data_IF_298326248535
#
_entry.id   IF_298326248535
#
_cell.length_a   1.000
_cell.length_b   1.000
_cell.length_c   1.000
_cell.angle_alpha   90.00
_cell.angle_beta   90.00
_cell.angle_gamma   90.00
#
_symmetry.space_group_name_H-M   'P 1'
#
loop_
_entity.id
_entity.type
_entity.pdbx_description
1 polymer ?
#
# COMPACT_ATOMS: atom_id res chain seq x y z
N UNK A 1 11.83 -29.87 -10.27
CA UNK A 1 11.48 -28.18 -10.54
C UNK A 1 10.21 -27.96 -9.58
N UNK A 2 10.54 -26.98 -8.59
CA UNK A 2 9.89 -26.91 -7.85
C UNK A 2 8.97 -25.42 -8.47
N UNK A 3 7.47 -25.59 -8.81
CA UNK A 3 6.34 -24.50 -9.34
C UNK A 3 6.64 -22.83 -8.43
N UNK A 4 6.94 -22.28 -8.49
CA UNK A 4 6.45 -21.31 -8.17
C UNK A 4 5.15 -20.78 -8.46
N UNK A 5 4.39 -20.70 -7.40
CA UNK A 5 3.12 -20.82 -8.01
C UNK A 5 3.08 -18.53 -7.57
N UNK A 6 2.53 -18.01 -9.17
CA UNK A 6 2.43 -16.62 -9.08
C UNK A 6 1.61 -15.66 -8.00
N UNK A 7 2.80 -15.19 -7.55
CA UNK A 7 1.80 -14.58 -6.15
C UNK A 7 1.18 -13.40 -6.78
N UNK A 8 -0.27 -13.89 -6.37
CA UNK A 8 -1.54 -13.04 -6.60
C UNK A 8 -1.55 -12.22 -5.61
N UNK A 9 -1.75 -11.04 -6.50
CA UNK A 9 -2.34 -9.35 -6.03
C UNK A 9 -3.43 -9.63 -5.55
N UNK A 10 -4.07 -9.25 -3.84
CA UNK A 10 -5.13 -8.87 -4.09
C UNK A 10 -6.15 -7.96 -4.35
N UNK A 11 -7.59 -8.24 -4.63
CA UNK A 11 -8.06 -7.26 -5.23
C UNK A 11 -9.44 -6.73 -4.24
N UNK A 12 -10.08 -5.90 -5.35
CA UNK A 12 -11.34 -4.99 -4.20
C UNK A 12 -12.18 -6.17 -3.86
N UNK A 13 -12.43 -7.30 -4.97
CA UNK A 13 -13.34 -8.19 -4.58
C UNK A 13 -13.06 -9.00 -3.23
N UNK A 14 -11.55 -9.30 -3.37
CA UNK A 14 -11.10 -10.73 -2.27
C UNK A 14 -11.23 -9.67 -0.81
N UNK A 15 -10.99 -8.31 -1.10
CA UNK A 15 -11.22 -7.26 0.51
C UNK A 15 -12.80 -7.28 0.99
N UNK A 16 -13.50 -6.95 -0.11
CA UNK A 16 -15.36 -6.79 -0.09
C UNK A 16 -15.97 -8.04 1.12
N UNK A 17 -15.44 -9.39 0.46
CA UNK A 17 -15.94 -10.58 0.80
C UNK A 17 -15.39 -11.27 1.82
N UNK A 18 -14.58 -10.02 2.67
CA UNK A 18 -13.99 -10.51 4.28
C UNK A 18 -15.05 -9.77 5.32
N UNK A 19 -16.10 -8.79 4.34
CA UNK A 19 -16.93 -8.22 5.11
C UNK A 19 -17.67 -8.62 6.47
N UNK A 20 -17.49 -8.49 7.61
CA UNK A 20 -18.01 -9.39 8.86
C UNK A 20 -17.10 -10.28 9.10
N UNK A 21 -16.53 -10.94 8.58
CA UNK A 21 -15.20 -11.98 8.73
C UNK A 21 -13.48 -11.60 9.88
N UNK A 22 -12.59 -12.07 9.16
CA UNK A 22 -11.26 -11.51 9.56
C UNK A 22 -10.83 -10.37 9.04
N UNK A 23 -10.51 -9.44 10.26
CA UNK A 23 -10.03 -8.09 10.28
C UNK A 23 -8.87 -7.82 9.41
N UNK A 24 -8.78 -6.95 8.50
CA UNK A 24 -8.08 -6.61 7.83
C UNK A 24 -6.98 -6.38 8.15
N UNK A 25 -5.92 -6.23 7.61
CA UNK A 25 -4.79 -5.30 8.11
C UNK A 25 -4.33 -4.27 6.84
N UNK A 26 -4.11 -3.28 6.93
CA UNK A 26 -3.90 -1.72 6.68
C UNK A 26 -2.97 -0.99 7.68
N UNK A 27 -1.94 -0.95 6.28
CA UNK A 27 -1.10 -0.31 7.06
C UNK A 27 -0.16 1.07 6.11
N UNK A 28 0.44 2.18 6.14
CA UNK A 28 0.60 3.28 5.21
C UNK A 28 1.90 2.85 4.22
N UNK A 29 2.24 2.82 3.23
CA UNK A 29 3.84 3.02 2.90
C UNK A 29 4.03 4.15 2.38
N UNK A 30 5.46 4.75 1.32
CA UNK A 30 5.61 5.69 0.94
C UNK A 30 6.56 5.61 0.09
N UNK A 31 7.41 4.36 0.44
CA UNK A 31 8.33 3.85 0.02
C UNK A 31 8.89 2.45 -0.73
N UNK A 32 9.97 1.93 -1.38
CA UNK A 32 10.25 0.74 -1.98
C UNK A 32 10.17 -0.29 -0.34
N UNK A 33 11.51 0.35 0.25
CA UNK A 33 11.37 -0.93 1.45
C UNK A 33 10.59 -1.29 2.47
N UNK A 34 10.12 -0.22 2.66
CA UNK A 34 8.82 -0.12 3.48
C UNK A 34 7.79 -1.05 3.23
N UNK A 35 6.68 -1.01 1.71
CA UNK A 35 6.59 -1.46 0.84
C UNK A 35 6.59 -2.74 0.78
N UNK A 36 7.85 -3.17 0.57
CA UNK A 36 8.62 -4.51 0.65
C UNK A 36 8.28 -5.19 1.77
N UNK A 37 8.46 -4.54 2.92
CA UNK A 37 8.58 -5.47 4.67
C UNK A 37 7.11 -5.64 4.41
N UNK A 38 6.19 -4.42 4.63
CA UNK A 38 4.72 -4.77 4.83
C UNK A 38 4.01 -5.65 3.78
N UNK A 39 4.46 -6.01 2.56
CA UNK A 39 3.39 -6.32 1.23
C UNK A 39 3.28 -8.13 1.70
N UNK A 40 4.23 -8.72 3.04
CA UNK A 40 3.64 -10.29 3.42
C UNK A 40 2.41 -10.08 4.77
N UNK A 41 2.51 -8.95 5.55
CA UNK A 41 2.22 -8.78 6.37
C UNK A 41 0.94 -7.89 5.91
N UNK A 42 0.28 -7.29 5.27
CA UNK A 42 -0.11 -6.59 5.06
C UNK A 42 -1.73 -7.06 3.83
N UNK A 43 -2.84 -6.77 4.18
CA UNK A 43 -3.62 -7.05 3.27
C UNK A 43 -3.59 -5.66 1.84
N UNK A 44 -3.73 -4.56 2.77
CA UNK A 44 -4.16 -3.34 1.98
C UNK A 44 -2.40 -2.53 2.57
N UNK A 45 -2.01 -1.63 1.46
CA UNK A 45 -1.04 -1.06 1.53
C UNK A 45 -1.94 0.36 0.94
N UNK A 46 -1.85 1.41 2.11
CA UNK A 46 -2.20 2.74 1.84
C UNK A 46 -1.33 3.52 1.29
N UNK A 47 -1.21 4.31 0.21
CA UNK A 47 -0.47 5.39 -0.18
C UNK A 47 -1.57 6.76 0.36
N UNK A 48 -1.25 7.73 1.47
CA UNK A 48 -2.50 8.51 1.77
C UNK A 48 -1.53 9.57 1.73
N UNK A 49 -2.49 10.76 1.75
CA UNK A 49 -2.07 12.44 1.68
C UNK A 49 -1.13 12.30 3.14
N UNK A 50 -1.42 11.31 4.54
CA UNK A 50 -0.30 11.53 5.67
C UNK A 50 0.73 11.51 5.51
N UNK A 51 1.23 11.29 3.82
CA UNK A 51 2.65 11.45 3.29
C UNK A 51 3.45 13.03 3.18
N UNK A 52 2.36 13.86 3.58
CA UNK A 52 2.74 15.41 3.80
C UNK A 52 3.54 15.70 4.77
N UNK A 53 3.15 14.90 6.33
CA UNK A 53 3.46 15.20 7.41
C UNK A 53 4.46 14.13 7.85
N UNK A 54 4.73 12.85 7.37
CA UNK A 54 5.22 11.98 8.20
C UNK A 54 6.48 12.04 7.37
N UNK A 55 6.68 12.57 5.74
CA UNK A 55 7.79 12.20 5.41
C UNK A 55 8.29 13.95 4.35
N UNK A 56 7.52 14.54 4.65
CA UNK A 56 7.47 15.73 3.86
C UNK A 56 7.86 16.99 5.38
N UNK A 57 7.40 16.46 6.37
CA UNK A 57 7.02 17.16 7.10
C UNK A 57 5.98 18.64 7.26
N UNK A 58 5.15 18.61 6.53
CA UNK A 58 4.31 19.50 6.46
C UNK A 58 3.60 19.86 7.69
N UNK A 59 2.70 20.94 8.10
CA UNK A 59 2.00 21.36 9.55
C UNK A 59 0.31 20.46 9.16
N UNK A 60 -0.04 20.02 7.94
CA UNK A 60 -1.19 19.48 7.34
C UNK A 60 -1.06 18.12 6.11
N UNK A 61 -2.00 17.90 5.70
CA UNK A 61 -2.28 17.05 4.26
C UNK A 61 -3.04 17.85 3.12
N UNK A 62 -3.14 19.31 4.22
CA UNK A 62 -3.44 20.41 2.93
C UNK A 62 -2.68 20.70 1.35
N UNK A 63 -1.53 20.79 1.70
CA UNK A 63 -0.64 20.81 0.99
C UNK A 63 -0.30 19.62 0.02
N UNK A 64 -0.24 18.82 -0.01
CA UNK A 64 -0.34 17.62 -0.14
C UNK A 64 -0.34 17.49 -1.98
N UNK A 65 0.18 17.35 -3.08
CA UNK A 65 -0.18 17.77 -4.10
C UNK A 65 -0.33 15.78 -4.87
N UNK A 66 -1.07 16.12 -6.41
CA UNK A 66 -1.39 14.74 -6.75
C UNK A 66 0.52 14.02 -7.37
N UNK A 67 1.31 15.25 -7.69
CA UNK A 67 2.19 14.58 -7.93
C UNK A 67 3.30 14.01 -6.89
N UNK A 68 3.22 14.02 -5.75
CA UNK A 68 3.52 13.84 -4.77
C UNK A 68 3.07 12.12 -4.14
N UNK A 69 1.43 12.23 -4.53
CA UNK A 69 0.59 11.02 -4.22
C UNK A 69 1.47 10.09 -5.43
N UNK A 70 1.71 10.58 -6.57
CA UNK A 70 2.19 9.77 -8.04
C UNK A 70 3.92 8.96 -7.63
N UNK A 71 4.30 9.90 -7.44
CA UNK A 71 5.84 9.56 -6.91
C UNK A 71 5.92 8.73 -5.78
N UNK A 72 4.69 8.56 -4.85
CA UNK A 72 5.18 7.38 -3.36
C UNK A 72 4.21 6.55 -4.02
N UNK A 73 3.35 6.12 -5.23
CA UNK A 73 2.45 5.59 -5.22
C UNK A 73 3.79 4.46 -6.17
N UNK A 74 4.41 5.25 -7.16
CA UNK A 74 5.15 4.88 -8.16
C UNK A 74 6.14 3.77 -7.35
N UNK A 75 6.47 4.89 -5.77
CA UNK A 75 8.02 3.92 -5.29
C UNK A 75 6.97 2.44 -4.41
N UNK A 76 6.18 2.66 -3.65
CA UNK A 76 5.64 1.32 -3.48
C UNK A 76 5.08 0.45 -4.55
N UNK A 77 4.31 0.41 -5.34
CA UNK A 77 4.07 0.02 -6.59
C UNK A 77 4.90 -0.81 -7.15
N UNK A 78 6.20 -0.77 -6.92
CA UNK A 78 7.96 -1.45 -7.68
C UNK A 78 8.17 -2.61 -6.66
N UNK A 79 7.67 -2.52 -5.27
CA UNK A 79 7.76 -3.63 -4.49
C UNK A 79 6.65 -4.39 -4.04
N UNK A 80 5.25 -3.96 -3.74
CA UNK A 80 4.77 -4.72 -3.44
C UNK A 80 4.40 -5.39 -4.37
N UNK A 81 3.71 -7.18 -4.21
CA UNK A 81 3.59 -8.48 -5.46
C UNK A 81 2.23 -8.67 -4.86
N UNK A 82 1.81 -8.93 -3.43
CA UNK A 82 0.64 -8.93 -3.12
C UNK A 82 -0.60 -8.17 -2.34
N UNK A 83 0.12 -7.12 -1.63
CA UNK A 83 -1.24 -6.47 -0.99
C UNK A 83 -2.04 -5.79 -2.14
N UNK A 84 -3.27 -5.66 -2.05
CA UNK A 84 -3.95 -4.30 -2.48
C UNK A 84 -3.45 -2.82 -2.00
N UNK A 85 -2.95 -2.46 -2.92
CA UNK A 85 -2.50 -0.96 -3.08
C UNK A 85 -3.49 0.03 -3.11
N UNK A 86 -3.45 1.20 -2.56
CA UNK A 86 -4.69 2.11 -2.45
C UNK A 86 -3.79 3.58 -2.21
N UNK A 87 -4.23 4.48 -3.18
CA UNK A 87 -3.82 5.44 -3.50
C UNK A 87 -4.97 6.79 -3.46
#
# INVERSE_FOLDING_TARGET
MSSHAPVKRMTVADIAARKGGEPIVCLTAYDAPTAAILDEHCDVILVGDSVGMVVHGLPSTVGVTVDMMILHAKAVMRTSQRALVVV
#
